data_IF_458553802221
#
_entry.id   IF_458553802221
#
_cell.length_a   1.000
_cell.length_b   1.000
_cell.length_c   1.000
_cell.angle_alpha   90.00
_cell.angle_beta   90.00
_cell.angle_gamma   90.00
#
_symmetry.space_group_name_H-M   'P 1'
#
loop_
_entity.id
_entity.type
_entity.pdbx_description
1 polymer ?
#
# COMPACT_ATOMS: atom_id res chain seq x y z
N UNK A 1 -18.65 -8.81 -4.70
CA UNK A 1 -19.06 -8.57 -3.63
C UNK A 1 -20.85 -9.15 -3.96
N UNK A 2 -22.01 -9.47 -3.24
CA UNK A 2 -22.98 -9.80 -3.80
C UNK A 2 -23.84 -9.24 -2.71
N UNK A 3 -24.77 -8.41 -2.98
CA UNK A 3 -25.52 -7.37 -1.79
C UNK A 3 -26.65 -8.28 -1.82
N UNK A 4 -27.61 -7.76 -0.63
CA UNK A 4 -29.00 -8.50 -0.07
C UNK A 4 -30.07 -8.25 -1.50
N UNK A 5 -30.17 -7.90 -2.32
CA UNK A 5 -30.99 -7.72 -3.18
C UNK A 5 -30.22 -8.67 -4.31
N UNK A 6 -29.44 -9.21 -4.20
CA UNK A 6 -29.05 -10.46 -5.21
C UNK A 6 -27.74 -9.59 -6.54
N UNK A 7 -27.92 -8.36 -6.07
CA UNK A 7 -26.69 -6.80 -7.26
C UNK A 7 -25.53 -7.83 -6.98
N UNK A 8 -24.86 -7.70 -7.94
CA UNK A 8 -23.07 -7.97 -7.63
C UNK A 8 -22.38 -7.04 -8.44
N UNK A 9 -21.64 -6.72 -7.27
CA UNK A 9 -20.47 -5.67 -7.29
C UNK A 9 -19.04 -5.99 -7.72
N UNK A 10 -18.12 -5.75 -8.08
CA UNK A 10 -16.57 -6.05 -7.80
C UNK A 10 -15.72 -4.99 -8.54
N UNK A 11 -14.35 -5.30 -8.57
CA UNK A 11 -13.53 -3.68 -8.55
C UNK A 11 -12.52 -4.57 -9.94
N UNK A 12 -12.87 -4.06 -11.24
CA UNK A 12 -11.92 -4.17 -12.36
C UNK A 12 -10.41 -4.16 -12.04
N UNK A 13 -9.51 -5.02 -12.07
CA UNK A 13 -7.98 -4.90 -11.84
C UNK A 13 -7.45 -3.44 -12.40
N UNK A 14 -8.10 -3.42 -13.41
CA UNK A 14 -7.42 -2.28 -14.47
C UNK A 14 -8.17 -0.99 -13.58
N UNK A 15 -9.70 -0.63 -13.05
CA UNK A 15 -10.01 0.49 -12.36
C UNK A 15 -9.34 1.07 -11.21
N UNK A 16 -8.67 -0.21 -10.27
CA UNK A 16 -7.98 -0.35 -9.03
C UNK A 16 -6.57 0.21 -9.13
N UNK A 17 -5.63 -0.38 -10.51
CA UNK A 17 -4.65 0.10 -10.86
C UNK A 17 -4.66 1.86 -11.04
N UNK A 18 -5.84 2.24 -11.64
CA UNK A 18 -6.17 3.87 -12.40
C UNK A 18 -6.41 4.82 -10.52
N UNK A 19 -7.08 4.10 -9.90
CA UNK A 19 -7.45 4.53 -8.44
C UNK A 19 -6.30 4.81 -7.66
N UNK A 20 -5.12 3.75 -7.88
CA UNK A 20 -4.02 3.67 -6.87
C UNK A 20 -2.90 4.78 -7.29
N UNK A 21 -3.23 4.78 -9.21
CA UNK A 21 -2.26 5.82 -10.10
C UNK A 21 -3.09 7.07 -9.01
N UNK A 22 -4.14 7.32 -9.20
CA UNK A 22 -4.38 8.59 -8.88
C UNK A 22 -4.06 9.60 -7.35
N UNK A 23 -4.23 8.45 -6.95
CA UNK A 23 -4.11 8.58 -5.24
C UNK A 23 -2.76 8.56 -4.95
N UNK A 24 -1.50 7.92 -5.44
CA UNK A 24 -0.11 8.04 -5.28
C UNK A 24 0.32 9.82 -6.15
N UNK A 25 -0.46 9.69 -6.83
CA UNK A 25 -0.50 10.87 -7.32
C UNK A 25 -0.69 12.54 -6.55
N UNK A 26 -1.94 11.99 -5.90
CA UNK A 26 -1.95 13.05 -4.99
C UNK A 26 -1.21 13.02 -3.44
N UNK A 27 -0.65 11.87 -2.75
CA UNK A 27 -0.02 11.53 -1.58
C UNK A 27 1.38 12.19 -2.23
N UNK A 28 1.75 11.93 -3.28
CA UNK A 28 3.40 12.57 -3.48
C UNK A 28 3.84 13.98 -3.67
N UNK A 29 1.99 14.91 -3.62
CA UNK A 29 2.15 16.08 -3.48
C UNK A 29 1.85 16.66 -2.56
N UNK A 30 0.94 15.70 -1.88
CA UNK A 30 0.43 16.76 -0.43
C UNK A 30 0.61 15.58 0.87
N UNK A 31 1.08 14.60 0.52
CA UNK A 31 1.33 13.60 1.90
C UNK A 31 2.97 13.74 2.36
N UNK A 32 3.62 13.70 1.31
CA UNK A 32 5.32 13.02 1.50
C UNK A 32 5.51 14.75 1.56
N UNK A 33 6.71 14.63 2.86
CA UNK A 33 7.19 16.13 3.12
C UNK A 33 8.38 16.29 1.93
N UNK A 34 8.76 17.40 2.11
CA UNK A 34 10.03 18.03 0.85
C UNK A 34 11.13 17.31 0.94
N UNK A 35 11.29 16.65 2.24
CA UNK A 35 12.65 16.02 2.70
C UNK A 35 12.59 14.22 1.98
N UNK A 36 11.67 13.67 2.09
CA UNK A 36 11.31 12.52 1.49
C UNK A 36 11.40 13.07 0.41
N UNK A 37 10.51 13.50 -0.36
CA UNK A 37 10.66 13.50 -1.77
C UNK A 37 12.08 13.65 -1.90
N UNK A 38 13.38 14.32 -2.04
CA UNK A 38 14.61 14.91 -1.87
C UNK A 38 15.16 13.42 -2.01
N UNK A 39 14.65 12.94 -0.77
CA UNK A 39 15.55 11.48 -0.44
C UNK A 39 15.54 10.55 -1.81
N UNK A 40 14.28 10.11 -2.10
CA UNK A 40 13.60 9.84 -3.42
C UNK A 40 14.60 10.03 -4.28
N UNK A 41 14.21 11.62 -5.24
CA UNK A 41 15.04 11.90 -6.18
C UNK A 41 17.02 11.70 -6.01
N UNK A 42 17.43 12.35 -5.00
CA UNK A 42 19.08 11.66 -4.91
C UNK A 42 19.25 10.46 -4.65
N UNK A 43 17.80 9.52 -4.44
CA UNK A 43 18.35 7.96 -4.48
C UNK A 43 18.01 6.76 -5.91
N UNK A 44 18.09 8.24 -6.88
CA UNK A 44 17.67 7.73 -8.12
C UNK A 44 19.47 7.51 -8.81
N UNK A 45 19.99 6.67 -9.79
CA UNK A 45 20.81 6.23 -10.19
C UNK A 45 20.92 6.69 -12.04
N UNK A 46 20.33 7.84 -11.93
CA UNK A 46 20.39 8.38 -13.17
C UNK A 46 21.78 8.18 -13.87
N UNK A 47 21.97 8.43 -15.85
CA UNK A 47 22.92 9.03 -16.46
C UNK A 47 22.95 9.93 -16.45
N UNK A 48 23.98 10.46 -16.76
CA UNK A 48 24.52 11.62 -17.16
C UNK A 48 23.84 12.36 -18.05
N UNK A 49 22.95 13.84 -17.03
CA UNK A 49 22.42 14.80 -18.04
C UNK A 49 20.97 14.06 -17.93
N UNK A 50 20.81 12.92 -17.31
CA UNK A 50 19.37 12.40 -17.20
C UNK A 50 18.43 13.26 -16.33
N UNK A 51 17.03 13.32 -15.99
CA UNK A 51 16.28 13.83 -15.01
C UNK A 51 15.59 13.27 -15.30
N UNK A 52 14.95 12.98 -13.82
CA UNK A 52 13.57 11.79 -13.77
C UNK A 52 13.25 12.54 -12.24
N UNK A 53 11.83 12.64 -12.40
CA UNK A 53 10.79 12.84 -10.78
C UNK A 53 10.94 11.37 -10.20
N UNK A 54 11.35 11.19 -9.25
CA UNK A 54 10.82 10.04 -8.17
C UNK A 54 9.06 9.49 -7.97
N UNK A 55 8.39 10.78 -8.38
CA UNK A 55 6.65 10.67 -8.66
C UNK A 55 6.76 9.94 -9.96
N UNK A 56 7.46 9.78 -10.93
CA UNK A 56 7.12 8.80 -12.13
C UNK A 56 7.19 7.52 -12.11
N UNK A 57 8.31 7.15 -10.75
CA UNK A 57 8.38 5.69 -10.33
C UNK A 57 7.55 5.13 -9.99
N UNK A 58 7.29 6.18 -8.61
CA UNK A 58 5.82 6.25 -7.84
C UNK A 58 4.37 5.71 -8.05
N UNK A 59 4.41 6.61 -9.53
CA UNK A 59 2.97 5.99 -10.59
C UNK A 59 3.12 4.80 -11.08
N UNK A 60 4.38 4.46 -11.44
CA UNK A 60 4.74 3.47 -11.75
C UNK A 60 4.52 1.99 -10.98
N UNK A 61 4.94 1.77 -9.78
CA UNK A 61 4.62 1.32 -9.05
C UNK A 61 3.26 1.34 -8.72
N UNK A 62 2.68 2.04 -8.74
CA UNK A 62 1.04 2.08 -8.46
C UNK A 62 0.24 1.25 -9.49
N UNK A 63 0.62 1.46 -10.77
CA UNK A 63 0.35 0.64 -12.06
C UNK A 63 0.43 -0.85 -12.04
N UNK A 64 1.68 -1.13 -11.40
CA UNK A 64 2.17 -2.41 -11.39
C UNK A 64 2.04 -3.32 -10.40
N UNK A 65 1.60 -2.74 -8.87
CA UNK A 65 1.56 -3.44 -7.72
C UNK A 65 1.14 -4.69 -7.78
N UNK A 66 -0.31 -4.57 -8.86
CA UNK A 66 -0.85 -5.41 -8.49
C UNK A 66 -1.18 -6.57 -9.92
N UNK A 67 -0.05 -6.55 -10.96
CA UNK A 67 0.43 -7.09 -11.85
C UNK A 67 -0.17 -8.92 -11.96
N UNK A 68 0.57 -9.22 -10.88
CA UNK A 68 0.44 -10.72 -9.90
C UNK A 68 -1.45 -11.12 -9.76
N UNK A 69 -2.31 -10.06 -9.80
CA UNK A 69 -3.80 -10.59 -10.21
C UNK A 69 -4.25 -10.75 -11.72
N UNK A 70 -3.85 -10.61 -12.58
CA UNK A 70 -3.32 -11.11 -14.14
C UNK A 70 -2.53 -12.01 -14.16
N UNK A 71 -3.03 -13.24 -13.76
CA UNK A 71 -2.65 -14.90 -13.30
C UNK A 71 -4.13 -16.09 -12.77
N UNK A 72 -3.96 -16.62 -13.72
CA UNK A 72 -4.96 -18.14 -13.07
C UNK A 72 -5.06 -18.34 -11.76
N UNK A 73 -3.91 -18.22 -11.28
CA UNK A 73 -3.67 -18.47 -9.89
C UNK A 73 -4.28 -17.82 -8.95
N UNK A 74 -4.56 -16.49 -9.21
CA UNK A 74 -5.42 -15.43 -8.73
C UNK A 74 -6.59 -15.21 -9.17
N UNK A 75 -7.31 -15.82 -10.31
CA UNK A 75 -8.34 -15.48 -10.88
C UNK A 75 -9.34 -17.13 -10.42
N UNK A 76 -8.80 -17.62 -10.52
CA UNK A 76 -9.41 -18.78 -10.12
C UNK A 76 -9.55 -18.94 -8.85
N UNK A 77 -9.18 -18.91 -7.61
CA UNK A 77 -8.64 -18.40 -6.44
C UNK A 77 -10.50 -19.05 -5.56
N UNK A 78 -10.54 -19.98 -5.21
CA UNK A 78 -11.84 -20.00 -4.70
C UNK A 78 -11.98 -19.64 -3.49
N UNK A 79 -13.54 -19.11 -2.99
CA UNK A 79 -14.17 -18.45 -2.01
C UNK A 79 -13.55 -16.94 -1.80
N UNK A 80 -13.03 -16.37 -2.61
CA UNK A 80 -12.56 -14.78 -2.91
C UNK A 80 -13.21 -14.38 -2.61
N UNK A 81 -14.29 -14.34 -3.03
CA UNK A 81 -16.03 -13.41 -3.39
C UNK A 81 -16.94 -14.05 -1.52
N UNK A 82 -17.32 -13.38 -1.74
CA UNK A 82 -19.15 -13.86 -0.47
C UNK A 82 -19.86 -14.61 -0.97
N UNK A 83 -19.73 -14.48 -2.17
CA UNK A 83 -20.95 -15.37 -3.04
C UNK A 83 -20.33 -16.65 -3.88
N UNK A 84 -20.95 -18.00 -3.76
CA UNK A 84 -20.44 -18.82 -5.00
C UNK A 84 -20.85 -18.64 -6.73
N UNK A 85 -21.72 -17.81 -6.19
CA UNK A 85 -22.30 -17.03 -7.50
C UNK A 85 -21.69 -15.95 -8.65
N UNK A 86 -21.39 -15.25 -7.43
CA UNK A 86 -20.07 -14.10 -8.19
C UNK A 86 -19.23 -15.04 -8.37
N UNK A 87 -18.66 -15.89 -8.06
CA UNK A 87 -17.52 -16.62 -8.44
C UNK A 87 -17.71 -17.07 -9.55
N UNK A 88 -18.57 -17.71 -9.91
CA UNK A 88 -18.96 -17.99 -11.46
C UNK A 88 -19.54 -17.22 -12.17
N UNK A 89 -19.61 -16.25 -11.83
CA UNK A 89 -19.77 -15.10 -13.18
C UNK A 89 -18.78 -14.53 -13.57
N UNK A 90 -18.01 -14.34 -12.81
CA UNK A 90 -16.62 -13.77 -12.78
C UNK A 90 -15.49 -15.00 -14.10
N UNK A 91 -15.59 -15.91 -13.37
CA UNK A 91 -15.46 -17.07 -14.37
C UNK A 91 -16.12 -17.04 -15.63
N UNK A 92 -16.85 -16.79 -16.06
CA UNK A 92 -17.79 -16.53 -17.13
C UNK A 92 -17.12 -15.48 -18.02
N UNK A 93 -17.05 -14.57 -17.32
CA UNK A 93 -16.61 -13.77 -17.92
C UNK A 93 -15.12 -13.50 -18.57
N UNK A 94 -14.44 -14.21 -17.81
CA UNK A 94 -13.26 -14.50 -18.55
C UNK A 94 -12.94 -15.78 -19.48
N UNK A 95 -14.09 -16.57 -19.29
CA UNK A 95 -14.46 -17.50 -20.31
C UNK A 95 -14.62 -17.11 -21.55
N UNK A 96 -15.68 -16.33 -21.51
CA UNK A 96 -16.06 -15.55 -22.71
C UNK A 96 -15.36 -14.92 -23.61
N UNK A 97 -14.02 -14.32 -22.98
CA UNK A 97 -12.87 -13.23 -23.29
C UNK A 97 -11.91 -14.61 -23.71
N UNK A 98 -12.17 -15.84 -23.82
CA UNK A 98 -11.17 -16.39 -24.69
C UNK A 98 -10.46 -17.33 -23.19
N UNK A 99 -10.39 -17.46 -22.65
CA UNK A 99 -10.20 -18.11 -21.20
C UNK A 99 -10.40 -19.00 -20.88
N UNK A 100 -10.88 -20.45 -22.32
CA UNK A 100 -11.11 -21.69 -21.96
C UNK A 100 -10.98 -21.68 -21.14
N UNK A 101 -11.69 -23.07 -20.44
CA UNK A 101 -12.03 -24.22 -19.48
C UNK A 101 -10.61 -23.42 -18.47
N UNK A 102 -11.55 -22.42 -18.12
CA UNK A 102 -10.97 -21.92 -16.69
C UNK A 102 -12.00 -22.15 -15.35
N UNK A 103 -13.01 -22.20 -15.32
CA UNK A 103 -13.80 -23.25 -14.42
C UNK A 103 -13.42 -24.68 -14.12
N UNK A 104 -12.81 -25.41 -14.94
CA UNK A 104 -12.41 -26.72 -14.34
C UNK A 104 -10.75 -27.00 -13.79
N UNK A 105 -10.04 -25.79 -14.29
CA UNK A 105 -8.85 -25.47 -14.07
C UNK A 105 -8.47 -25.88 -12.56
N UNK A 106 -7.23 -26.64 -12.75
CA UNK A 106 -7.00 -27.01 -10.78
C UNK A 106 -5.49 -27.04 -11.13
N UNK A 107 -5.40 -25.90 -10.08
CA UNK A 107 -3.84 -25.57 -10.11
C UNK A 107 -3.42 -25.45 -8.56
N UNK A 108 -2.82 -27.13 -8.50
CA UNK A 108 -2.27 -27.99 -7.05
C UNK A 108 -1.04 -26.48 -6.63
N UNK A 109 -0.64 -25.86 -7.11
CA UNK A 109 0.40 -25.16 -7.05
C UNK A 109 0.73 -23.62 -6.42
N UNK A 110 -1.33 -23.38 -6.74
CA UNK A 110 -1.54 -21.98 -6.57
C UNK A 110 -1.62 -21.03 -5.70
N UNK A 111 -0.78 -21.62 -3.91
CA UNK A 111 -1.12 -21.14 -3.19
C UNK A 111 0.65 -20.85 -2.90
N UNK A 112 1.69 -21.20 -3.72
CA UNK A 112 2.98 -20.46 -4.30
C UNK A 112 3.42 -19.80 -4.95
N UNK A 113 1.84 -18.67 -5.67
CA UNK A 113 2.35 -18.04 -6.45
C UNK A 113 0.93 -17.17 -5.87
N UNK A 114 1.36 -16.58 -4.65
CA UNK A 114 0.81 -15.23 -4.18
C UNK A 114 0.82 -13.71 -5.22
N UNK A 115 -0.14 -13.39 -5.25
CA UNK A 115 -0.09 -12.49 -6.47
C UNK A 115 0.98 -11.23 -6.07
N UNK A 116 1.29 -11.14 -5.14
CA UNK A 116 2.36 -10.66 -4.60
C UNK A 116 4.09 -10.40 -5.27
N UNK A 117 4.43 -12.18 -4.86
CA UNK A 117 5.47 -12.31 -5.27
C UNK A 117 5.27 -12.52 -7.07
N UNK A 118 4.11 -13.11 -7.58
CA UNK A 118 3.56 -12.93 -9.01
C UNK A 118 3.94 -12.07 -9.46
N UNK A 119 3.29 -10.64 -9.29
CA UNK A 119 3.87 -9.49 -9.86
C UNK A 119 5.46 -8.94 -9.63
N UNK A 120 5.99 -9.85 -8.33
CA UNK A 120 7.63 -9.38 -8.51
C UNK A 120 8.25 -10.08 -9.91
N UNK A 121 7.95 -11.34 -9.95
CA UNK A 121 8.57 -12.40 -10.89
C UNK A 121 8.00 -12.10 -12.42
N UNK A 122 7.08 -11.64 -12.46
CA UNK A 122 6.36 -11.23 -13.92
C UNK A 122 7.24 -9.46 -14.13
N UNK A 123 7.62 -8.81 -13.59
CA UNK A 123 8.10 -8.00 -13.46
C UNK A 123 9.86 -8.02 -13.66
N UNK A 124 9.99 -8.91 -13.43
CA UNK A 124 11.65 -9.34 -13.58
C UNK A 124 11.70 -10.33 -14.76
N UNK A 125 10.70 -10.36 -15.09
CA UNK A 125 10.66 -11.17 -16.55
C UNK A 125 10.49 -10.20 -17.67
N UNK A 126 9.69 -9.10 -17.49
CA UNK A 126 10.04 -7.74 -18.36
C UNK A 126 11.45 -7.27 -18.01
N UNK A 127 12.16 -7.77 -17.12
CA UNK A 127 13.90 -6.66 -17.29
C UNK A 127 13.39 -5.68 -16.60
N UNK A 128 12.22 -5.73 -15.31
CA UNK A 128 12.43 -4.92 -14.55
C UNK A 128 13.65 -4.61 -13.40
N UNK A 129 14.49 -4.26 -12.76
CA UNK A 129 15.40 -4.46 -12.04
C UNK A 129 15.07 -4.78 -10.57
N UNK A 130 15.92 -6.02 -9.95
CA UNK A 130 15.56 -6.69 -8.59
C UNK A 130 15.13 -4.99 -7.83
N UNK A 131 15.88 -3.93 -7.55
CA UNK A 131 15.15 -2.83 -6.69
C UNK A 131 13.61 -2.38 -6.71
N UNK A 132 13.63 -2.38 -7.72
CA UNK A 132 11.93 -1.67 -8.34
C UNK A 132 10.72 -3.35 -8.23
N UNK A 133 11.20 -4.44 -8.53
CA UNK A 133 10.48 -5.47 -8.47
C UNK A 133 10.07 -5.67 -7.01
N UNK A 134 11.20 -5.37 -5.93
CA UNK A 134 11.03 -6.23 -4.62
C UNK A 134 10.10 -5.20 -4.08
N UNK A 135 9.95 -4.06 -4.33
CA UNK A 135 8.77 -3.11 -4.11
C UNK A 135 7.41 -3.25 -4.25
N UNK A 136 7.24 -3.99 -5.19
CA UNK A 136 6.26 -4.59 -5.96
C UNK A 136 5.78 -5.33 -4.81
N UNK A 137 6.17 -6.89 -4.80
CA UNK A 137 6.63 -8.04 -3.94
C UNK A 137 6.46 -7.64 -2.62
N UNK A 138 6.73 -6.58 -1.96
CA UNK A 138 7.01 -5.91 -0.86
C UNK A 138 5.37 -4.86 0.34
N UNK A 139 4.42 -4.81 -1.10
CA UNK A 139 3.08 -4.04 -1.17
C UNK A 139 1.97 -4.42 -0.07
N UNK A 140 2.16 -5.44 0.20
CA UNK A 140 1.60 -6.17 1.44
C UNK A 140 2.28 -5.98 3.10
N UNK A 141 3.33 -5.06 3.25
CA UNK A 141 4.16 -4.87 4.08
C UNK A 141 5.46 -5.74 4.22
N UNK A 142 5.22 -6.68 3.73
CA UNK A 142 6.46 -7.77 3.59
C UNK A 142 7.19 -8.26 2.55
N UNK A 143 8.56 -7.73 2.18
CA UNK A 143 9.28 -8.04 1.08
C UNK A 143 9.55 -10.01 1.19
N UNK A 144 9.46 -10.39 -0.02
CA UNK A 144 10.01 -11.87 0.19
C UNK A 144 11.46 -11.93 0.79
N UNK A 145 11.35 -12.85 1.25
CA UNK A 145 12.51 -13.29 2.45
C UNK A 145 13.95 -13.63 1.46
N UNK A 146 13.45 -14.41 0.54
CA UNK A 146 14.79 -15.01 -0.02
C UNK A 146 14.19 -15.34 -1.55
N UNK A 147 15.44 -14.52 -2.96
CA UNK A 147 15.41 -14.55 -3.94
C UNK A 147 14.97 -15.04 -4.75
N UNK A 148 15.34 -16.61 -4.10
CA UNK A 148 14.94 -17.64 -5.11
C UNK A 148 13.68 -18.29 -4.92
N UNK A 149 12.77 -18.01 -3.84
CA UNK A 149 11.08 -18.10 -3.97
C UNK A 149 10.75 -17.21 -5.43
N UNK A 150 11.11 -16.29 -5.46
CA UNK A 150 11.22 -15.72 -6.75
C UNK A 150 11.71 -16.43 -8.27
N UNK A 151 12.63 -16.71 -8.37
CA UNK A 151 13.23 -17.58 -9.09
C UNK A 151 12.59 -19.32 -9.18
N UNK A 152 11.90 -19.66 -8.14
CA UNK A 152 11.50 -20.97 -7.90
C UNK A 152 9.97 -20.88 -9.17
N UNK A 153 9.31 -19.30 -9.34
CA UNK A 153 8.41 -19.26 -9.82
C UNK A 153 8.25 -19.43 -11.12
N UNK A 154 8.99 -19.66 -11.88
CA UNK A 154 9.68 -20.41 -13.44
C UNK A 154 9.16 -22.34 -13.06
N UNK A 155 9.02 -22.69 -12.43
CA UNK A 155 8.65 -23.84 -11.88
C UNK A 155 7.28 -23.94 -11.67
N UNK A 156 6.27 -23.00 -11.86
CA UNK A 156 5.18 -22.99 -11.60
C UNK A 156 4.16 -22.74 -13.26
N UNK A 157 4.38 -22.79 -14.26
CA UNK A 157 4.20 -22.27 -15.46
C UNK A 157 2.52 -21.95 -15.36
N UNK A 158 2.04 -22.80 -15.12
CA UNK A 158 0.28 -23.44 -15.16
C UNK A 158 -0.21 -21.97 -14.20
N UNK A 159 0.81 -21.52 -13.20
CA UNK A 159 0.05 -20.67 -12.20
C UNK A 159 -0.12 -19.52 -13.27
N UNK A 160 0.74 -19.15 -14.36
CA UNK A 160 1.01 -18.09 -14.58
C UNK A 160 0.15 -17.40 -16.45
N UNK A 161 0.15 -18.89 -16.57
CA UNK A 161 -0.72 -19.42 -17.63
C UNK A 161 -1.72 -20.07 -18.68
N UNK A 162 -2.02 -20.66 -17.12
CA UNK A 162 -3.12 -21.89 -17.44
C UNK A 162 -2.43 -23.12 -17.64
N UNK A 163 -1.11 -23.09 -18.79
CA UNK A 163 -0.64 -24.57 -19.51
C UNK A 163 0.29 -24.19 -19.94
N UNK A 164 1.06 -25.15 -19.91
CA UNK A 164 2.82 -25.12 -19.98
C UNK A 164 3.37 -24.89 -21.05
N UNK A 165 2.12 -25.36 -22.28
CA UNK A 165 2.58 -25.69 -23.66
C UNK A 165 2.59 -23.93 -24.38
N UNK A 166 3.52 -23.40 -24.53
CA UNK A 166 4.02 -21.79 -24.74
C UNK A 166 3.24 -21.34 -26.30
N UNK A 167 3.24 -22.69 -27.11
CA UNK A 167 2.39 -22.21 -28.29
C UNK A 167 0.48 -22.48 -28.12
N UNK A 168 0.45 -23.04 -26.87
CA UNK A 168 -1.16 -23.08 -27.02
C UNK A 168 -1.59 -21.11 -26.60
N UNK A 169 -2.94 -21.54 -27.28
CA UNK A 169 -4.16 -19.75 -27.58
C UNK A 169 -3.65 -19.72 -25.79
N UNK A 170 -4.35 -20.46 -25.12
CA UNK A 170 -4.76 -19.96 -23.60
C UNK A 170 -3.11 -19.36 -22.94
N UNK A 171 -2.14 -20.08 -23.40
CA UNK A 171 -0.96 -19.50 -22.71
C UNK A 171 -0.54 -18.16 -23.21
N UNK A 172 -0.51 -17.85 -24.92
CA UNK A 172 -0.33 -16.88 -25.45
C UNK A 172 -1.51 -15.75 -24.81
N UNK A 173 -2.78 -15.66 -24.75
CA UNK A 173 -3.62 -15.21 -24.11
C UNK A 173 -3.13 -14.77 -22.64
N UNK A 174 -2.84 -15.65 -21.90
CA UNK A 174 -2.32 -14.67 -21.06
C UNK A 174 -1.23 -13.85 -20.80
N UNK A 175 -0.68 -14.18 -21.43
CA UNK A 175 0.93 -13.76 -21.75
C UNK A 175 0.37 -12.38 -22.48
N UNK A 176 -0.17 -12.16 -23.37
CA UNK A 176 -1.29 -11.18 -24.08
C UNK A 176 -1.00 -9.86 -23.05
N UNK A 177 -2.33 -10.81 -22.40
CA UNK A 177 -2.22 -9.43 -21.18
C UNK A 177 -1.83 -8.96 -20.19
N UNK A 178 -0.85 -9.87 -19.91
CA UNK A 178 -0.03 -9.04 -18.78
C UNK A 178 0.57 -8.35 -19.74
N UNK A 179 1.38 -8.42 -20.62
CA UNK A 179 1.95 -7.74 -21.38
C UNK A 179 1.74 -6.32 -21.88
N UNK A 180 0.66 -6.42 -22.40
CA UNK A 180 -0.41 -5.29 -22.71
C UNK A 180 -0.82 -4.18 -21.63
N UNK A 181 -0.69 -4.86 -20.32
CA UNK A 181 -1.19 -4.54 -19.41
C UNK A 181 0.35 -3.52 -18.43
N UNK A 182 0.95 -4.27 -18.53
CA UNK A 182 2.67 -3.60 -18.23
C UNK A 182 2.91 -2.78 -19.10
N UNK A 183 2.90 -2.75 -20.47
CA UNK A 183 3.39 -1.79 -21.58
C UNK A 183 2.40 -0.50 -21.20
N UNK A 184 1.20 -0.49 -21.07
CA UNK A 184 0.06 0.46 -20.85
C UNK A 184 0.68 1.10 -19.48
N UNK A 185 0.66 0.20 -18.31
CA UNK A 185 1.36 0.73 -16.95
C UNK A 185 2.96 1.47 -17.51
N UNK A 186 3.75 1.47 -18.58
CA UNK A 186 5.28 2.73 -18.38
C UNK A 186 4.40 3.66 -19.08
N UNK A 187 3.74 3.66 -19.93
CA UNK A 187 2.84 4.80 -21.18
C UNK A 187 2.42 5.68 -19.93
N UNK A 188 1.70 5.13 -19.47
CA UNK A 188 0.65 5.91 -18.17
C UNK A 188 1.63 6.09 -16.87
N UNK A 189 2.82 6.01 -17.08
CA UNK A 189 3.87 6.75 -16.13
C UNK A 189 5.05 7.43 -16.91
N UNK A 190 4.61 7.70 -17.79
CA UNK A 190 5.85 8.54 -18.94
C UNK A 190 6.97 7.77 -19.27
N UNK A 191 6.95 6.54 -18.94
CA UNK A 191 8.36 5.53 -19.34
C UNK A 191 7.90 5.00 -20.64
N UNK A 192 9.13 5.46 -21.37
CA UNK A 192 9.26 4.80 -22.83
C UNK A 192 9.68 3.25 -23.03
N UNK A 193 10.92 2.96 -21.96
CA UNK A 193 11.45 1.79 -22.07
C UNK A 193 11.18 1.52 -20.99
N UNK A 194 11.53 -0.15 -20.66
CA UNK A 194 11.68 -0.68 -19.11
C UNK A 194 13.76 0.31 -18.84
N UNK A 195 14.64 0.29 -19.99
CA UNK A 195 15.88 0.67 -19.56
C UNK A 195 15.60 2.17 -19.32
N UNK A 196 14.75 2.80 -19.20
CA UNK A 196 14.55 4.63 -18.63
C UNK A 196 14.65 4.14 -17.13
N UNK A 197 14.48 3.29 -16.68
CA UNK A 197 14.21 2.72 -15.22
C UNK A 197 15.10 3.07 -14.48
N UNK A 198 15.59 4.18 -13.42
CA UNK A 198 16.75 3.65 -13.08
C UNK A 198 16.94 2.93 -11.96
N UNK A 199 18.00 2.69 -11.26
CA UNK A 199 18.07 1.55 -9.79
C UNK A 199 17.74 2.44 -8.81
N UNK A 200 16.87 2.11 -7.93
CA UNK A 200 16.49 3.04 -6.47
C UNK A 200 17.33 2.23 -5.72
N UNK A 201 18.04 3.04 -4.69
CA UNK A 201 18.85 3.02 -3.45
C UNK A 201 18.05 2.50 -2.44
N UNK A 202 18.39 1.96 -1.33
CA UNK A 202 17.35 1.38 -0.13
C UNK A 202 16.57 2.59 0.29
N UNK A 203 16.95 4.04 0.73
CA UNK A 203 16.13 4.64 1.35
C UNK A 203 15.26 5.06 0.36
N UNK A 204 14.95 5.24 -0.47
CA UNK A 204 13.80 5.34 -1.66
C UNK A 204 13.24 4.26 -2.05
N UNK A 205 13.63 3.14 -1.43
CA UNK A 205 12.40 1.84 -2.08
C UNK A 205 11.71 1.52 -1.04
N UNK A 206 12.22 2.05 0.73
CA UNK A 206 11.63 2.25 2.06
C UNK A 206 10.48 3.34 1.90
N UNK A 207 10.35 4.55 1.53
CA UNK A 207 9.41 5.48 0.76
C UNK A 207 8.82 4.72 0.27
N UNK A 208 8.95 5.06 -1.04
CA UNK A 208 8.48 4.30 -2.23
C UNK A 208 7.44 2.86 -2.00
N UNK A 209 7.97 1.94 -1.39
CA UNK A 209 6.70 0.84 -0.65
C UNK A 209 5.88 1.32 0.30
N UNK A 210 6.32 2.83 1.23
CA UNK A 210 5.19 3.11 2.37
C UNK A 210 4.51 4.28 1.58
N UNK A 211 4.87 4.62 0.17
CA UNK A 211 3.54 5.58 -0.17
C UNK A 211 2.84 4.43 -1.27
N UNK A 212 3.31 3.59 -1.64
CA UNK A 212 2.89 2.39 -2.25
C UNK A 212 1.17 2.23 -1.50
N UNK A 213 2.03 1.11 -0.24
CA UNK A 213 0.75 0.95 0.71
C UNK A 213 -0.38 1.78 0.93
N UNK A 214 0.09 3.11 1.21
CA UNK A 214 -1.13 3.92 1.78
C UNK A 214 -2.03 4.06 0.54
N UNK A 215 -1.14 4.00 -0.84
CA UNK A 215 -2.55 4.65 -1.93
C UNK A 215 -3.23 3.10 -1.81
N UNK A 216 -2.41 2.20 -2.03
CA UNK A 216 -3.27 0.84 -2.19
C UNK A 216 -4.51 1.35 -0.99
N UNK A 217 -3.98 0.95 -0.19
CA UNK A 217 -5.42 0.90 1.20
C UNK A 217 -6.45 1.94 0.91
N UNK A 218 -6.08 3.45 0.40
CA UNK A 218 -7.18 4.23 0.60
C UNK A 218 -8.01 3.79 -1.07
N UNK A 219 -7.36 3.25 -2.34
CA UNK A 219 -7.68 3.20 -2.94
C UNK A 219 -9.02 1.69 -3.04
N UNK A 220 -8.13 1.11 -2.44
CA UNK A 220 -9.39 -0.60 -1.75
C UNK A 220 -10.08 -0.31 -0.80
N UNK A 221 -10.52 1.02 -0.29
CA UNK A 221 -11.20 1.14 0.78
C UNK A 221 -13.11 1.49 -0.30
N UNK A 222 -13.81 0.54 -0.10
CA UNK A 222 -15.29 0.71 -0.74
C UNK A 222 -15.94 1.81 -0.18
N UNK A 223 -15.79 2.60 0.99
CA UNK A 223 -16.58 3.55 1.31
C UNK A 223 -16.17 5.04 0.30
N UNK A 224 -14.23 5.16 0.38
CA UNK A 224 -13.75 6.39 -0.81
C UNK A 224 -13.77 5.71 -2.42
N UNK A 225 -13.48 4.64 -2.62
CA UNK A 225 -13.74 4.49 -4.04
C UNK A 225 -14.49 3.02 -4.29
N UNK A 226 -16.04 2.96 -4.47
CA UNK A 226 -16.93 2.23 -4.59
C UNK A 226 -16.36 1.02 -5.35
N UNK A 227 -17.08 0.01 -5.26
CA UNK A 227 -16.87 -1.55 -6.15
C UNK A 227 -17.89 -0.85 -7.56
N UNK A 228 -18.03 -1.52 -8.48
CA UNK A 228 -18.50 -1.19 -9.69
C UNK A 228 -19.67 -2.27 -9.69
N UNK A 229 -20.40 -1.90 -10.56
CA UNK A 229 -21.65 -3.37 -11.32
C UNK A 229 -20.87 -4.18 -11.87
N UNK A 230 -21.61 -5.28 -12.03
CA UNK A 230 -20.37 -6.20 -12.36
C UNK A 230 -20.92 -6.02 -14.22
N UNK A 231 -21.86 -5.49 -14.58
CA UNK A 231 -22.01 -5.51 -16.05
C UNK A 231 -21.03 -4.03 -16.08
N UNK A 232 -20.05 -3.41 -15.37
CA UNK A 232 -19.21 -2.34 -15.82
C UNK A 232 -17.68 -2.67 -15.66
N UNK A 233 -17.33 -2.27 -16.68
CA UNK A 233 -15.86 -2.52 -16.80
C UNK A 233 -14.91 -1.34 -16.72
N UNK A 234 -14.95 -0.39 -16.54
CA UNK A 234 -14.29 1.23 -16.52
C UNK A 234 -15.68 2.26 -15.90
N UNK A 235 -15.51 3.18 -15.40
CA UNK A 235 -15.75 4.66 -15.24
C UNK A 235 -15.13 5.31 -15.71
N UNK A 236 -15.83 6.27 -16.70
CA UNK A 236 -15.25 7.16 -17.44
C UNK A 236 -14.83 8.49 -16.93
N UNK A 237 -15.69 8.94 -15.57
CA UNK A 237 -15.32 10.04 -15.18
C UNK A 237 -14.13 9.56 -13.91
N UNK A 238 -13.10 9.45 -14.31
CA UNK A 238 -11.73 8.88 -13.73
C UNK A 238 -11.82 10.46 -12.64
N UNK A 239 -12.00 11.82 -13.11
CA UNK A 239 -11.55 12.45 -12.01
C UNK A 239 -12.65 12.87 -11.03
N UNK A 240 -13.51 12.79 -11.41
CA UNK A 240 -14.93 12.47 -10.11
C UNK A 240 -14.88 11.60 -8.91
N UNK A 241 -14.78 10.52 -10.00
CA UNK A 241 -13.99 9.36 -9.06
C UNK A 241 -13.16 9.84 -7.84
N UNK A 242 -12.15 10.03 -8.37
CA UNK A 242 -11.16 10.41 -7.40
C UNK A 242 -11.37 11.42 -6.62
N UNK A 243 -11.86 12.95 -7.06
CA UNK A 243 -12.20 13.71 -6.27
C UNK A 243 -12.89 13.59 -4.84
N UNK A 244 -13.88 12.62 -5.51
CA UNK A 244 -14.86 12.67 -4.19
C UNK A 244 -13.93 11.42 -3.21
N UNK A 245 -13.71 10.51 -3.57
CA UNK A 245 -12.68 9.39 -2.96
C UNK A 245 -11.90 9.77 -1.95
N UNK A 246 -10.88 11.05 -2.57
CA UNK A 246 -10.25 11.77 -1.72
C UNK A 246 -10.90 12.83 -0.52
N UNK A 247 -11.63 13.26 -1.03
CA UNK A 247 -12.54 14.01 -0.05
C UNK A 247 -13.18 13.39 1.03
N UNK A 248 -13.37 12.06 0.72
CA UNK A 248 -14.15 11.22 1.71
C UNK A 248 -12.84 10.77 2.57
N UNK A 249 -11.73 10.72 2.26
CA UNK A 249 -10.78 10.07 2.76
C UNK A 249 -10.14 11.32 3.92
N UNK A 250 -9.92 12.48 3.00
CA UNK A 250 -9.63 13.86 4.21
C UNK A 250 -10.69 14.37 4.78
N UNK A 251 -11.99 14.07 5.44
CA UNK A 251 -13.16 13.85 5.84
C UNK A 251 -12.94 13.12 7.18
N UNK A 252 -12.50 12.11 7.33
CA UNK A 252 -11.57 10.95 8.43
C UNK A 252 -10.98 12.12 9.01
N UNK A 253 -11.47 12.59 10.45
CA UNK A 253 -10.79 13.03 11.39
C UNK A 253 -9.10 13.04 11.54
N UNK A 254 -8.44 13.79 10.89
CA UNK A 254 -7.25 13.71 11.26
C UNK A 254 -6.88 14.22 13.27
N UNK A 255 -5.99 13.28 13.40
CA UNK A 255 -5.57 13.50 14.77
C UNK A 255 -4.74 15.02 14.63
N UNK A 256 -5.63 15.61 15.76
CA UNK A 256 -5.09 17.07 15.98
C UNK A 256 -4.21 17.50 17.29
N UNK A 257 -3.10 17.59 17.55
CA UNK A 257 -2.02 17.91 18.82
C UNK A 257 -2.99 19.00 19.53
N UNK A 258 -3.14 18.94 20.83
CA UNK A 258 -3.37 20.06 21.46
C UNK A 258 -2.45 21.09 21.68
N UNK A 259 -2.49 22.16 21.29
CA UNK A 259 -2.09 23.39 22.28
C UNK A 259 -2.24 23.73 23.47
N UNK A 260 -1.42 23.21 24.57
CA UNK A 260 -1.97 24.26 26.07
C UNK A 260 -0.68 25.08 26.29
N UNK A 261 -0.43 26.19 26.71
CA UNK A 261 0.00 26.65 27.75
C UNK A 261 0.82 25.74 28.92
N UNK A 262 0.35 25.41 29.27
CA UNK A 262 0.62 24.25 30.45
C UNK A 262 0.74 22.90 29.84
N UNK A 263 1.66 22.79 29.93
CA UNK A 263 1.45 21.14 29.41
C UNK A 263 1.47 19.70 30.30
N UNK A 264 1.20 20.06 31.84
CA UNK A 264 0.88 19.56 32.67
C UNK A 264 -0.72 19.29 32.89
N UNK A 265 -1.36 20.23 32.46
CA UNK A 265 -2.82 20.35 31.99
C UNK A 265 -3.51 19.24 31.32
N UNK A 266 -2.36 19.03 30.09
CA UNK A 266 -2.86 17.75 29.11
C UNK A 266 -3.12 16.47 30.04
N UNK A 267 -2.55 16.23 31.33
CA UNK A 267 -2.39 14.92 32.02
C UNK A 267 -4.10 14.87 32.47
N UNK A 268 -4.38 16.17 32.80
CA UNK A 268 -5.74 16.24 33.61
C UNK A 268 -6.57 15.96 32.80
N UNK A 269 -6.61 16.62 31.25
CA UNK A 269 -7.62 16.56 30.30
C UNK A 269 -7.65 15.37 29.23
N UNK A 270 -5.96 14.50 29.46
CA UNK A 270 -6.12 13.08 28.72
C UNK A 270 -6.13 11.90 30.09
N UNK A 271 -6.20 12.48 30.87
CA UNK A 271 -6.54 11.07 31.90
C UNK A 271 -7.32 11.34 33.19
N UNK A 272 -7.61 12.34 33.29
CA UNK A 272 -7.89 12.71 34.51
C UNK A 272 -7.61 12.68 36.02
N UNK A 273 -6.09 13.20 35.70
CA UNK A 273 -5.10 13.11 36.74
C UNK A 273 -4.12 14.37 36.71
N UNK A 274 -3.23 14.93 37.76
CA UNK A 274 -2.29 15.40 37.93
C UNK A 274 -1.05 14.49 37.24
N UNK A 275 0.29 15.82 36.77
CA UNK A 275 1.31 14.79 36.26
C UNK A 275 2.20 14.22 38.23
N UNK A 276 2.68 13.12 37.93
CA UNK A 276 3.75 12.95 38.74
C UNK A 276 4.96 13.64 38.40
N UNK A 277 6.24 14.03 39.51
CA UNK A 277 7.20 14.85 39.43
C UNK A 277 7.92 14.21 37.90
N UNK A 278 7.82 12.63 37.45
CA UNK A 278 8.67 12.24 36.25
C UNK A 278 8.19 12.93 35.66
N UNK A 279 6.83 13.07 35.72
CA UNK A 279 6.19 13.33 34.13
C UNK A 279 6.42 14.81 33.84
N UNK A 280 6.13 15.65 34.99
CA UNK A 280 6.79 17.04 34.95
C UNK A 280 7.89 17.49 34.64
N UNK A 281 8.60 17.03 34.79
CA UNK A 281 10.10 16.65 34.11
C UNK A 281 10.28 16.65 33.05
N UNK A 282 9.77 15.48 32.24
CA UNK A 282 9.89 14.98 31.55
C UNK A 282 9.09 16.16 29.82
N UNK A 283 7.97 16.62 30.58
CA UNK A 283 6.80 17.46 29.93
C UNK A 283 8.13 19.10 30.14
N UNK A 284 8.56 19.27 31.09
CA UNK A 284 9.76 20.55 30.92
C UNK A 284 10.92 20.40 30.16
N UNK A 285 11.23 19.06 30.12
CA UNK A 285 12.52 19.34 29.26
C UNK A 285 12.54 19.00 27.32
N UNK A 286 11.35 18.25 27.14
CA UNK A 286 10.95 18.63 25.70
C UNK A 286 10.22 19.93 25.52
N UNK A 287 9.67 20.69 26.77
CA UNK A 287 9.13 22.32 26.30
C UNK A 287 10.58 23.16 26.01
N UNK A 288 11.48 23.25 26.80
CA UNK A 288 12.75 23.67 26.42
C UNK A 288 13.75 23.42 25.38
N UNK A 289 13.06 21.92 24.34
CA UNK A 289 14.48 21.61 23.64
C UNK A 289 13.84 22.50 22.17
N UNK A 290 14.32 23.20 21.45
CA UNK A 290 14.75 24.26 20.45
C UNK A 290 14.31 23.01 19.16
N UNK A 291 14.74 21.57 19.08
CA UNK A 291 14.44 20.61 17.84
C UNK A 291 14.01 19.64 18.53
N UNK A 292 12.84 18.72 17.40
CA UNK A 292 12.47 17.28 17.83
C UNK A 292 14.23 16.22 17.78
N UNK A 293 14.10 15.35 19.01
CA UNK A 293 15.34 14.85 18.88
C UNK A 293 14.59 13.26 19.30
N UNK A 294 16.06 12.34 20.10
CA UNK A 294 15.46 11.17 20.39
C UNK A 294 15.31 11.59 22.22
N UNK A 295 13.95 10.96 22.67
CA UNK A 295 14.13 11.28 24.61
C UNK A 295 14.03 9.64 24.79
N UNK A 296 14.80 9.69 26.04
CA UNK A 296 14.69 8.36 26.44
C UNK A 296 13.86 8.98 27.94
N UNK A 297 12.93 8.31 28.30
CA UNK A 297 12.54 8.19 29.37
C UNK A 297 12.83 6.50 30.33
N UNK A 298 13.56 6.93 31.55
CA UNK A 298 14.31 5.61 32.33
C UNK A 298 13.07 5.98 33.43
N UNK A 299 12.43 5.09 34.67
CA UNK A 299 11.74 5.49 35.55
C UNK A 299 11.08 4.23 35.79
N UNK A 300 11.24 3.73 37.64
CA UNK A 300 10.65 2.73 37.96
C UNK A 300 8.71 2.17 37.13
N UNK A 301 8.46 0.81 37.81
CA UNK A 301 6.83 0.44 37.00
C UNK A 301 6.08 0.98 38.00
N UNK A 302 4.97 1.22 37.47
CA UNK A 302 4.08 2.21 37.91
C UNK A 302 3.85 3.91 37.83
N UNK A 303 4.94 4.52 37.57
CA UNK A 303 5.11 5.86 37.14
C UNK A 303 4.78 6.52 36.45
N UNK A 304 3.47 5.88 35.89
CA UNK A 304 2.90 6.24 33.90
C UNK A 304 3.40 6.97 33.10
N UNK A 305 4.70 5.98 32.62
CA UNK A 305 5.21 6.07 31.96
C UNK A 305 4.55 6.17 30.16
N UNK A 306 3.74 5.61 29.90
CA UNK A 306 2.68 5.02 29.01
C UNK A 306 2.18 6.54 28.83
N UNK A 307 1.66 7.02 29.75
CA UNK A 307 1.05 8.28 29.45
C UNK A 307 1.93 9.71 29.34
N UNK A 308 2.70 9.40 30.21
CA UNK A 308 4.35 10.73 29.75
C UNK A 308 4.78 10.23 28.45
N UNK A 309 4.85 9.35 27.56
CA UNK A 309 5.60 8.74 26.36
C UNK A 309 4.18 9.44 25.35
N UNK A 310 2.75 9.22 25.52
CA UNK A 310 1.48 10.19 24.91
C UNK A 310 1.32 11.64 24.95
N UNK A 311 1.81 12.26 26.37
CA UNK A 311 2.09 13.63 26.74
C UNK A 311 3.04 13.94 25.43
N UNK A 312 4.24 13.23 25.44
CA UNK A 312 5.44 13.90 24.61
C UNK A 312 5.63 13.58 23.21
N UNK A 313 4.75 12.40 22.99
CA UNK A 313 4.77 12.60 21.66
C UNK A 313 3.74 13.71 20.68
N UNK A 314 2.55 14.06 21.77
CA UNK A 314 1.87 14.82 21.24
C UNK A 314 2.27 16.62 21.45
N UNK A 315 3.07 16.96 22.29
CA UNK A 315 3.79 18.14 22.62
C UNK A 315 4.80 18.14 21.37
N UNK A 316 5.80 17.04 20.81
CA UNK A 316 5.97 16.91 20.12
C UNK A 316 5.88 16.91 18.83
N UNK A 317 4.89 16.44 18.70
CA UNK A 317 3.55 16.90 17.02
C UNK A 317 3.46 18.09 17.18
N UNK A 318 2.72 18.88 18.04
CA UNK A 318 2.36 20.02 17.92
C UNK A 318 3.70 21.31 17.76
N UNK A 319 5.07 20.52 18.35
CA UNK A 319 6.18 21.86 18.03
C UNK A 319 6.67 21.21 16.79
N UNK A 320 6.10 20.34 15.98
CA UNK A 320 6.93 20.04 15.29
C UNK A 320 5.96 19.82 13.65
N UNK A 321 4.77 20.52 14.17
CA UNK A 321 3.20 20.29 13.37
C UNK A 321 3.39 19.35 12.72
N UNK A 322 3.22 18.50 13.28
CA UNK A 322 3.34 16.80 12.92
C UNK A 322 1.82 16.43 13.62
N UNK A 323 0.81 15.86 12.39
CA UNK A 323 -0.15 15.48 13.15
C UNK A 323 -0.38 13.53 13.16
N UNK A 324 0.14 13.22 13.39
CA UNK A 324 0.15 11.57 13.23
C UNK A 324 1.50 11.27 14.43
N UNK A 325 0.97 10.00 15.50
CA UNK A 325 2.23 9.18 16.49
C UNK A 325 1.82 7.37 15.76
N UNK A 326 3.21 7.15 15.81
CA UNK A 326 3.39 5.58 15.85
C UNK A 326 4.43 5.33 16.74
N UNK A 327 3.48 4.34 17.73
CA UNK A 327 3.86 3.40 18.78
C UNK A 327 4.12 1.83 18.51
N UNK A 328 4.96 1.47 18.98
CA UNK A 328 5.77 0.32 18.43
C UNK A 328 5.87 -0.31 20.04
N UNK A 329 5.70 -1.83 19.69
CA UNK A 329 5.56 -2.45 21.10
C UNK A 329 6.48 -3.83 21.08
N UNK A 330 6.83 -4.30 21.50
CA UNK A 330 7.47 -6.23 21.21
C UNK A 330 6.53 -6.94 20.98
N UNK A 331 6.10 -6.77 21.48
CA UNK A 331 4.88 -8.16 21.52
C UNK A 331 2.75 -7.63 21.06
N UNK A 332 2.57 -8.34 20.11
CA UNK A 332 1.48 -8.14 20.23
C UNK A 332 0.46 -8.16 21.15
N UNK A 333 0.79 -9.39 21.85
CA UNK A 333 0.34 -9.23 23.46
C UNK A 333 0.08 -7.54 24.14
N UNK A 334 1.07 -7.17 24.15
CA UNK A 334 1.40 -5.40 24.31
C UNK A 334 0.88 -4.47 24.06
N UNK A 335 0.60 -5.06 22.58
CA UNK A 335 0.18 -3.90 21.58
C UNK A 335 -1.46 -4.05 21.70
N UNK A 336 -2.24 -4.96 21.85
CA UNK A 336 -3.49 -4.75 21.79
C UNK A 336 -3.79 -4.77 23.55
N UNK A 337 -3.45 -4.46 24.68
CA UNK A 337 -3.43 -4.52 25.86
C UNK A 337 -3.35 -2.74 26.13
N UNK A 338 -2.64 -2.41 25.05
CA UNK A 338 -2.40 -0.77 25.18
C UNK A 338 -3.63 0.25 24.63
N UNK A 339 -4.21 -0.50 23.11
CA UNK A 339 -5.01 -0.54 22.22
C UNK A 339 -6.01 0.86 22.45
N UNK A 340 -7.33 0.08 23.59
CA UNK A 340 -7.96 0.79 24.08
C UNK A 340 -7.82 2.35 25.33
N UNK A 341 -6.38 2.35 25.34
CA UNK A 341 -5.87 3.40 26.30
C UNK A 341 -5.30 4.32 25.41
N UNK A 342 -4.98 4.01 23.56
CA UNK A 342 -4.37 4.72 22.83
C UNK A 342 -6.15 5.86 22.11
N UNK A 343 -6.99 4.88 22.53
CA UNK A 343 -8.26 5.11 21.59
C UNK A 343 -9.13 6.08 22.55
N UNK A 344 -8.85 5.99 23.95
CA UNK A 344 -9.32 6.91 24.11
C UNK A 344 -8.39 7.64 24.64
N UNK A 345 -7.41 8.25 24.30
CA UNK A 345 -6.43 9.78 24.85
C UNK A 345 -6.42 9.89 23.59
N UNK A 346 -6.75 9.70 22.37
CA UNK A 346 -7.20 10.61 21.26
C UNK A 346 -8.51 11.33 21.09
#
# INVERSE_FOLDING_TARGET
KKEEDGSFYWLPLLQHLKDTKNVTNFLWDHWLSEGQREIVNSSLELKDNEFLDGKELALLLALTHDIGKATPAFQTKKAFTNSRDLDLELLEKLESRGFKEIYSLSLPSANKSHHSIAGQYLLSQYGLKEDFATIVGAHHGKPVQFIKDVEEQAYYPTNYYQVEDKHSPLYQNWQTIQEELFTWALEEANFQSVDAIPSIKQPAQVILLGLLIMADWIASNEEYFPLLSLDEEEIFDQESRFVEGISKWRKTTTWEPEYLPDWDELYEKRFGFKPRNVQSVLTQVIADADEPGIVILEAPMGLGKTEAALVAAEQLANKSGRSGVFFGLPTQATSNGIFGRIEGWL
#
